data_IF_892874995334
#
_entry.id   IF_892874995334
#
_cell.length_a   1.000
_cell.length_b   1.000
_cell.length_c   1.000
_cell.angle_alpha   90.00
_cell.angle_beta   90.00
_cell.angle_gamma   90.00
#
_symmetry.space_group_name_H-M   'P 1'
#
loop_
_entity.id
_entity.type
_entity.pdbx_description
1 polymer ?
#
# COMPACT_ATOMS: atom_id res chain seq x y z
N UNK A 1 -16.09 26.16 9.05
CA UNK A 1 -14.50 25.08 8.02
C UNK A 1 -14.60 23.96 7.52
N UNK A 2 -15.15 23.80 6.40
CA UNK A 2 -15.30 22.61 5.52
C UNK A 2 -13.37 21.85 5.54
N UNK A 3 -13.43 21.14 6.83
CA UNK A 3 -12.18 20.87 6.72
C UNK A 3 -12.31 19.34 5.37
N UNK A 4 -11.82 19.68 4.75
CA UNK A 4 -11.41 18.70 3.50
C UNK A 4 -11.95 17.85 4.01
N UNK A 5 -13.26 17.20 3.09
CA UNK A 5 -13.76 15.69 2.51
C UNK A 5 -12.32 15.01 1.55
N UNK A 6 -10.79 15.22 1.70
CA UNK A 6 -10.39 14.45 1.45
C UNK A 6 -10.98 12.72 0.88
N UNK A 7 -11.57 13.07 -0.51
CA UNK A 7 -12.05 12.28 -1.11
C UNK A 7 -11.11 10.74 -1.17
N UNK A 8 -11.05 10.11 -0.32
CA UNK A 8 -9.97 8.78 -0.43
C UNK A 8 -10.36 8.18 -1.41
N UNK A 9 -10.40 8.28 -2.29
CA UNK A 9 -10.71 7.50 -3.80
C UNK A 9 -10.47 5.59 -3.49
N UNK A 10 -11.24 4.99 -3.29
CA UNK A 10 -11.19 3.74 -3.01
C UNK A 10 -11.36 3.49 -4.73
N UNK A 11 -10.33 3.38 -5.63
CA UNK A 11 -10.50 2.91 -6.87
C UNK A 11 -10.23 1.68 -6.85
N UNK A 12 -9.35 0.81 -6.36
CA UNK A 12 -8.89 -0.35 -6.11
C UNK A 12 -9.38 -1.77 -5.65
N UNK A 13 -9.45 -2.75 -6.18
CA UNK A 13 -9.67 -4.15 -6.10
C UNK A 13 -9.08 -5.13 -5.23
N UNK A 14 -7.51 -4.25 -5.12
CA UNK A 14 -6.52 -4.87 -4.18
C UNK A 14 -6.18 -4.22 -2.87
N UNK A 15 -6.22 -4.97 -1.66
CA UNK A 15 -5.83 -4.67 -0.62
C UNK A 15 -4.40 -4.84 -0.46
N UNK A 16 -3.69 -3.62 0.26
CA UNK A 16 -2.44 -4.09 0.55
C UNK A 16 -2.33 -3.81 2.12
N UNK A 17 -1.67 -4.70 2.79
CA UNK A 17 -1.82 -4.60 4.51
C UNK A 17 0.05 -5.14 4.79
N UNK A 18 0.15 -3.95 5.54
CA UNK A 18 1.89 -3.93 6.23
C UNK A 18 1.40 -4.60 7.26
N UNK A 19 2.51 -5.36 8.27
CA UNK A 19 1.97 -5.93 10.14
C UNK A 19 2.57 -4.55 10.17
N UNK A 20 1.88 -4.95 11.54
CA UNK A 20 1.61 -3.40 12.64
C UNK A 20 1.84 -2.10 12.09
N UNK A 21 1.60 -2.04 10.74
CA UNK A 21 0.77 -0.64 10.15
C UNK A 21 -0.18 -0.48 10.14
N UNK A 22 -0.48 0.44 10.72
CA UNK A 22 -2.12 0.60 10.85
C UNK A 22 -2.22 1.95 10.01
N UNK A 23 -1.47 2.63 9.23
CA UNK A 23 -1.45 3.48 7.74
C UNK A 23 -2.95 3.02 6.88
N UNK A 24 -3.63 3.61 6.33
CA UNK A 24 -4.54 3.14 5.43
C UNK A 24 -3.43 3.35 4.09
N UNK A 25 -3.36 2.51 3.61
CA UNK A 25 -2.52 2.09 2.16
C UNK A 25 -3.67 1.48 0.99
N UNK A 26 -3.79 3.17 0.24
CA UNK A 26 -4.72 2.59 -1.18
C UNK A 26 -3.90 2.52 -2.05
N UNK A 27 -4.47 1.27 -2.68
CA UNK A 27 -3.77 0.39 -3.79
C UNK A 27 -3.80 1.23 -5.12
N UNK A 28 -3.18 2.00 -5.43
CA UNK A 28 -3.15 2.32 -7.03
C UNK A 28 -2.73 2.10 -8.01
N UNK A 29 -2.05 0.94 -8.22
CA UNK A 29 -1.45 0.31 -8.88
C UNK A 29 -0.65 -1.20 -8.68
N UNK A 30 -0.80 -2.16 -9.01
CA UNK A 30 -0.16 -3.78 -8.91
C UNK A 30 -0.08 -4.47 -9.98
N UNK A 31 1.38 -4.38 -9.77
CA UNK A 31 1.99 -5.45 -11.13
C UNK A 31 2.26 -6.32 -10.50
N UNK A 32 2.41 -7.49 -11.16
CA UNK A 32 3.29 -8.96 -10.45
C UNK A 32 3.62 -9.61 -11.71
N UNK A 33 4.68 -10.32 -11.15
CA UNK A 33 5.42 -11.29 -12.06
C UNK A 33 5.91 -12.72 -10.85
N UNK A 34 5.48 -13.46 -11.71
CA UNK A 34 5.31 -15.39 -10.93
C UNK A 34 5.78 -16.31 -12.53
N UNK A 35 6.39 -17.15 -11.83
CA UNK A 35 7.04 -17.86 -12.66
C UNK A 35 7.02 -19.42 -11.89
N UNK A 36 7.14 -20.66 -12.51
CA UNK A 36 7.15 -21.90 -12.03
C UNK A 36 8.64 -21.87 -11.13
N UNK A 37 9.23 -22.16 -10.25
CA UNK A 37 10.62 -22.42 -10.12
C UNK A 37 11.66 -20.78 -10.24
N UNK A 38 10.47 -19.60 -10.17
CA UNK A 38 11.23 -18.45 -10.44
C UNK A 38 11.03 -17.63 -8.67
N UNK A 39 11.13 -16.39 -8.09
CA UNK A 39 10.59 -15.54 -6.81
C UNK A 39 10.06 -14.90 -8.09
N UNK A 40 8.42 -15.03 -7.02
CA UNK A 40 7.54 -13.95 -7.03
C UNK A 40 7.97 -12.85 -6.82
N UNK A 41 7.88 -11.13 -7.92
CA UNK A 41 7.92 -10.24 -7.29
C UNK A 41 6.49 -9.28 -7.84
N UNK A 42 6.55 -8.35 -6.85
CA UNK A 42 5.13 -7.35 -6.66
C UNK A 42 5.32 -6.05 -6.91
N UNK A 43 5.35 -5.26 -7.77
CA UNK A 43 5.04 -3.88 -7.68
C UNK A 43 3.90 -2.97 -6.87
N UNK A 44 4.06 -2.35 -6.34
CA UNK A 44 2.81 -2.17 -5.41
C UNK A 44 2.91 -0.35 -5.46
N UNK A 45 2.67 0.27 -5.64
CA UNK A 45 1.97 2.01 -5.96
C UNK A 45 0.89 2.22 -4.65
N UNK A 46 0.67 2.87 -3.54
CA UNK A 46 -0.04 3.32 -2.79
C UNK A 46 0.00 4.61 -2.65
N UNK A 47 -1.35 4.83 -2.37
CA UNK A 47 -1.70 6.64 -1.30
C UNK A 47 -1.69 6.33 0.21
N UNK A 48 -1.44 7.13 0.63
CA UNK A 48 -1.88 7.17 2.41
C UNK A 48 -1.83 8.84 2.88
N UNK A 49 -3.00 8.87 3.25
CA UNK A 49 -3.33 9.98 4.19
C UNK A 49 -2.00 10.19 5.54
N UNK A 50 -1.65 9.06 5.82
CA UNK A 50 -0.27 9.01 7.03
C UNK A 50 0.69 9.74 5.88
N UNK A 51 1.46 10.59 6.17
CA UNK A 51 2.42 11.37 5.39
C UNK A 51 3.92 10.90 6.32
N UNK A 52 3.99 10.35 7.53
CA UNK A 52 5.04 9.99 8.44
C UNK A 52 4.83 8.58 8.37
N UNK A 53 5.30 8.02 7.33
CA UNK A 53 5.52 6.50 7.17
C UNK A 53 6.87 5.99 7.21
N UNK A 54 7.26 5.45 8.20
CA UNK A 54 8.64 5.45 8.32
C UNK A 54 9.33 4.01 7.36
N UNK A 55 10.12 3.98 7.19
CA UNK A 55 10.77 3.20 5.85
C UNK A 55 11.10 1.65 7.07
N UNK A 56 11.62 1.55 8.18
CA UNK A 56 11.46 0.61 9.06
C UNK A 56 10.39 -0.12 9.82
N UNK A 57 9.22 0.69 9.93
CA UNK A 57 8.09 -0.02 9.73
C UNK A 57 7.37 -0.51 8.51
N UNK A 58 7.86 -0.54 7.56
CA UNK A 58 7.88 -1.26 6.19
C UNK A 58 8.80 -2.41 5.74
N UNK A 59 9.80 -2.16 6.19
CA UNK A 59 10.36 -3.06 5.78
C UNK A 59 11.21 -4.08 6.32
N UNK A 60 11.28 -5.46 6.18
CA UNK A 60 11.57 -6.45 6.61
C UNK A 60 10.29 -6.76 7.62
N UNK A 61 8.85 -7.04 7.59
CA UNK A 61 8.39 -7.58 9.11
C UNK A 61 8.13 -8.69 8.67
N UNK A 62 7.97 -9.55 9.70
CA UNK A 62 8.05 -10.77 9.76
C UNK A 62 6.29 -11.32 9.52
#
# INVERSE_FOLDING_TARGET
MLNELRCFFDHSRHKLTVRNVDAVLDVLAFEGTEGLSELFNYRVEFTSTARDIAAEKMLGQD
#
